data_IF_262190901874
#
_entry.id   IF_262190901874
#
_cell.length_a   1.000
_cell.length_b   1.000
_cell.length_c   1.000
_cell.angle_alpha   90.00
_cell.angle_beta   90.00
_cell.angle_gamma   90.00
#
_symmetry.space_group_name_H-M   'P 1'
#
loop_
_entity.id
_entity.type
_entity.pdbx_description
1 polymer ?
#
# COMPACT_ATOMS: atom_id res chain seq x y z
N UNK A 1 -16.69 4.05 -11.56
CA UNK A 1 -16.49 5.67 -10.82
C UNK A 1 -15.23 5.11 -9.86
N UNK A 2 -14.03 6.32 -10.27
CA UNK A 2 -13.02 6.84 -9.48
C UNK A 2 -13.18 7.03 -7.79
N UNK A 3 -13.01 6.54 -7.05
CA UNK A 3 -13.47 7.14 -5.60
C UNK A 3 -12.39 8.79 -5.77
N UNK A 4 -13.26 9.61 -4.55
CA UNK A 4 -12.84 10.83 -4.72
C UNK A 4 -11.92 10.40 -3.50
N UNK A 5 -10.47 11.33 -4.26
CA UNK A 5 -9.36 11.24 -3.61
C UNK A 5 -9.31 12.16 -1.65
N UNK A 6 -10.47 12.61 -2.02
CA UNK A 6 -10.73 13.92 -0.56
C UNK A 6 -11.00 12.58 0.69
N UNK A 7 -12.19 11.81 0.11
CA UNK A 7 -12.71 10.70 1.03
C UNK A 7 -11.34 9.64 1.29
N UNK A 8 -10.53 9.17 0.59
CA UNK A 8 -9.13 8.53 1.30
C UNK A 8 -8.34 8.94 1.91
N UNK A 9 -8.11 10.97 1.56
CA UNK A 9 -7.38 11.63 2.36
C UNK A 9 -7.79 11.82 3.77
N UNK A 10 -9.08 12.09 3.90
CA UNK A 10 -9.58 11.66 4.95
C UNK A 10 -10.11 10.30 5.68
N UNK A 11 -9.22 9.07 5.08
CA UNK A 11 -9.82 7.78 5.82
C UNK A 11 -8.17 7.78 6.32
N UNK A 12 -7.41 8.41 5.56
CA UNK A 12 -6.30 8.29 6.03
C UNK A 12 -5.80 9.03 7.13
N UNK A 13 -6.69 9.91 7.33
CA UNK A 13 -6.44 10.98 8.40
C UNK A 13 -4.98 11.95 7.87
N UNK A 14 -4.98 12.01 6.88
CA UNK A 14 -3.50 12.51 5.93
C UNK A 14 -4.15 13.25 4.93
N UNK A 15 -3.99 15.03 4.75
CA UNK A 15 -3.81 15.81 3.38
C UNK A 15 -2.55 15.56 2.80
N UNK A 16 -2.32 15.04 1.45
CA UNK A 16 -1.24 15.07 0.61
C UNK A 16 -0.66 16.32 0.27
N UNK A 17 0.62 16.99 1.04
CA UNK A 17 0.74 17.97 0.07
C UNK A 17 1.08 18.07 -1.47
N UNK A 18 1.76 16.41 -2.03
CA UNK A 18 1.60 16.75 -2.89
C UNK A 18 0.61 14.81 -3.69
N UNK A 19 -0.62 15.55 -4.10
CA UNK A 19 -1.42 14.38 -5.13
C UNK A 19 -1.28 14.03 -5.53
N UNK A 20 -0.32 13.85 -6.26
CA UNK A 20 0.55 13.15 -7.49
C UNK A 20 1.11 11.71 -7.06
N UNK A 21 1.48 11.88 -5.56
CA UNK A 21 2.22 10.75 -4.71
C UNK A 21 1.26 10.25 -4.77
N UNK A 22 -0.10 9.98 -4.22
CA UNK A 22 -1.34 9.18 -4.01
C UNK A 22 -1.88 8.60 -5.57
N UNK A 23 -1.77 9.44 -6.00
CA UNK A 23 -2.49 8.90 -7.61
C UNK A 23 -1.10 8.21 -7.73
N UNK A 24 0.05 8.13 -7.84
CA UNK A 24 1.10 7.16 -8.20
C UNK A 24 0.75 5.69 -7.82
N UNK A 25 0.30 5.82 -6.33
CA UNK A 25 0.76 4.97 -5.41
C UNK A 25 -0.99 3.99 -5.57
N UNK A 26 -1.86 4.72 -6.21
CA UNK A 26 -3.17 3.62 -6.65
C UNK A 26 -2.78 3.51 -8.24
N UNK A 27 -2.23 3.71 -8.30
CA UNK A 27 -1.61 3.20 -10.01
C UNK A 27 -0.74 1.95 -10.63
N UNK A 28 -1.93 0.91 -10.73
CA UNK A 28 -1.63 -0.60 -11.13
C UNK A 28 -0.92 -0.85 -12.27
N UNK A 29 -0.03 -1.73 -11.77
CA UNK A 29 1.42 -1.97 -13.22
C UNK A 29 0.22 -2.38 -14.39
N UNK A 30 -0.92 -2.76 -14.65
CA UNK A 30 -1.50 -2.95 -16.02
C UNK A 30 -1.54 -1.83 -16.74
N UNK A 31 -1.56 -0.84 -16.34
CA UNK A 31 -1.49 1.09 -16.89
C UNK A 31 0.02 0.97 -17.80
N UNK A 32 0.80 0.85 -17.22
CA UNK A 32 1.80 0.84 -17.85
C UNK A 32 2.11 -0.18 -19.55
N UNK A 33 2.17 0.70 -20.73
CA UNK A 33 2.05 -0.30 -21.90
C UNK A 33 3.38 -0.40 -22.18
N UNK A 34 4.22 -0.22 -21.83
CA UNK A 34 5.68 -0.44 -22.36
C UNK A 34 6.79 -0.70 -21.25
N UNK A 35 7.75 -1.17 -20.73
CA UNK A 35 8.84 -0.42 -20.04
C UNK A 35 8.89 0.58 -19.36
N UNK A 36 9.25 1.55 -20.31
CA UNK A 36 9.04 3.24 -20.38
C UNK A 36 8.14 3.59 -19.48
N UNK A 37 6.90 3.17 -19.39
CA UNK A 37 5.67 3.18 -18.29
C UNK A 37 5.95 3.03 -16.95
N UNK A 38 6.47 2.12 -16.68
CA UNK A 38 6.74 1.45 -15.24
C UNK A 38 6.95 2.53 -14.11
N UNK A 39 7.90 3.65 -14.70
CA UNK A 39 8.35 4.12 -13.26
C UNK A 39 6.56 5.23 -12.89
N UNK A 40 5.57 5.23 -13.91
CA UNK A 40 4.21 5.97 -14.03
C UNK A 40 3.45 4.58 -13.11
N UNK A 41 3.92 3.98 -12.62
CA UNK A 41 2.87 2.56 -11.88
C UNK A 41 3.90 2.89 -10.46
N UNK A 42 2.30 2.16 -9.21
CA UNK A 42 2.98 1.98 -7.86
C UNK A 42 3.94 0.92 -7.67
N UNK A 43 4.16 0.01 -8.84
CA UNK A 43 5.72 -0.78 -8.46
C UNK A 43 6.95 -0.34 -7.46
N UNK A 44 7.01 1.10 -7.81
CA UNK A 44 8.56 1.59 -7.01
C UNK A 44 8.24 1.61 -5.85
N UNK A 45 6.68 2.19 -5.57
CA UNK A 45 6.31 2.88 -4.20
C UNK A 45 6.08 1.26 -3.67
N UNK A 46 5.24 0.63 -3.85
CA UNK A 46 5.27 -0.62 -3.26
C UNK A 46 6.59 -1.45 -2.83
N UNK A 47 7.85 -1.21 -3.46
CA UNK A 47 9.31 -1.58 -3.18
C UNK A 47 9.52 -0.74 -2.20
N UNK A 48 9.31 0.35 -2.35
CA UNK A 48 9.68 1.23 -1.04
C UNK A 48 8.92 1.28 0.36
N UNK A 49 8.00 1.16 0.41
CA UNK A 49 6.26 0.61 1.29
C UNK A 49 6.49 -0.05 1.86
N UNK A 50 6.68 -1.78 1.52
CA UNK A 50 7.00 -3.10 1.69
C UNK A 50 8.18 -2.81 3.24
N UNK A 51 9.08 -1.82 2.42
CA UNK A 51 10.23 -1.49 3.79
C UNK A 51 9.98 -0.60 4.50
N UNK A 52 9.67 0.45 4.44
CA UNK A 52 8.86 1.50 5.27
C UNK A 52 8.08 0.84 6.56
N UNK A 53 6.92 0.01 5.81
CA UNK A 53 6.27 -0.75 6.82
C UNK A 53 7.24 -1.73 8.19
N UNK A 54 7.87 -2.75 7.14
CA UNK A 54 8.79 -3.65 7.93
C UNK A 54 9.63 -2.63 9.18
N UNK A 55 10.19 -1.53 9.00
CA UNK A 55 10.87 -0.55 9.74
C UNK A 55 10.17 -0.39 11.32
N UNK A 56 8.69 0.41 10.44
CA UNK A 56 7.69 0.88 11.79
C UNK A 56 7.21 -0.03 12.57
N UNK A 57 6.93 -1.61 11.82
CA UNK A 57 6.13 -1.81 12.77
C UNK A 57 7.62 -2.78 13.41
N UNK A 58 8.78 -3.32 13.05
CA UNK A 58 9.86 -3.38 13.85
C UNK A 58 9.74 -2.68 15.03
N UNK A 59 9.91 -1.19 14.60
CA UNK A 59 9.99 -0.40 15.59
C UNK A 59 9.49 -0.58 17.31
N UNK A 60 7.69 -0.46 16.42
CA UNK A 60 6.59 -0.88 17.77
C UNK A 60 6.64 -2.25 18.27
N UNK A 61 7.02 -3.26 17.48
CA UNK A 61 6.97 -4.67 18.34
C UNK A 61 8.61 -4.21 19.06
N UNK A 62 9.24 -3.94 19.15
CA UNK A 62 10.69 -3.03 20.01
C UNK A 62 10.59 -2.68 21.00
N UNK A 63 9.52 -1.35 21.15
CA UNK A 63 8.83 -0.71 22.51
C UNK A 63 7.92 -1.24 22.52
N UNK A 64 7.13 -1.88 22.22
CA UNK A 64 5.55 -2.49 22.96
C UNK A 64 5.91 -3.72 23.53
N UNK A 65 6.97 -4.62 23.08
CA UNK A 65 7.17 -5.88 24.03
C UNK A 65 8.77 -5.59 24.10
N UNK A 66 9.38 -4.97 25.35
CA UNK A 66 10.82 -5.20 25.52
C UNK A 66 11.39 -6.19 26.26
N UNK A 67 11.00 -7.44 26.88
CA UNK A 67 10.92 -7.90 27.56
C UNK A 67 10.71 -9.51 26.33
N UNK A 68 10.28 -9.65 25.39
CA UNK A 68 10.00 -10.54 24.19
C UNK A 68 11.51 -10.98 23.69
N UNK A 69 11.99 -11.99 23.58
CA UNK A 69 13.27 -12.86 22.62
C UNK A 69 12.91 -12.27 21.56
N UNK A 70 14.13 -12.18 20.63
CA UNK A 70 14.02 -12.23 19.01
C UNK A 70 13.52 -12.94 18.52
N UNK A 71 13.32 -14.27 18.52
CA UNK A 71 12.53 -15.04 17.94
C UNK A 71 11.01 -15.06 18.08
N UNK A 72 10.48 -14.29 19.29
CA UNK A 72 9.01 -14.26 19.38
C UNK A 72 8.70 -12.82 18.45
N UNK A 73 9.69 -11.40 18.40
CA UNK A 73 9.66 -10.54 17.94
C UNK A 73 9.75 -10.79 16.42
N UNK A 74 9.77 -11.58 15.77
CA UNK A 74 10.21 -11.93 14.67
C UNK A 74 9.12 -12.37 14.25
N UNK A 75 8.30 -14.01 14.32
CA UNK A 75 7.22 -14.28 14.37
C UNK A 75 6.24 -12.56 14.61
N UNK A 76 6.09 -12.04 15.42
CA UNK A 76 4.73 -10.76 15.20
C UNK A 76 5.12 -10.11 14.10
N UNK A 77 6.33 -9.80 13.68
CA UNK A 77 6.84 -8.95 12.70
C UNK A 77 6.34 -9.56 11.23
N UNK A 78 6.26 -10.69 10.75
CA UNK A 78 6.00 -11.69 9.78
C UNK A 78 4.74 -11.66 9.41
N UNK A 79 4.18 -11.66 10.63
CA UNK A 79 2.34 -11.97 11.42
C UNK A 79 1.69 -10.63 10.68
N UNK A 80 2.39 -9.49 11.24
CA UNK A 80 1.91 -7.86 10.69
C UNK A 80 2.42 -7.15 9.39
N UNK A 81 3.06 -7.74 8.51
CA UNK A 81 3.61 -6.80 7.19
C UNK A 81 3.28 -7.80 6.12
N UNK A 82 2.67 -9.29 6.64
CA UNK A 82 2.29 -10.26 5.14
C UNK A 82 1.22 -9.66 4.87
N UNK A 83 1.06 -9.86 3.20
CA UNK A 83 0.27 -9.45 2.31
C UNK A 83 -1.65 -9.75 3.51
N UNK A 84 -1.69 -10.55 3.62
CA UNK A 84 -3.38 -11.10 4.18
C UNK A 84 -3.36 -10.02 5.08
N UNK A 85 -2.56 -9.04 5.93
CA UNK A 85 -2.87 -8.26 6.86
C UNK A 85 -3.11 -7.18 6.17
N UNK A 86 -2.10 -6.38 5.28
CA UNK A 86 -2.45 -5.15 4.22
C UNK A 86 -3.65 -5.28 3.49
N UNK A 87 -4.12 -6.56 2.65
CA UNK A 87 -5.27 -6.90 1.60
C UNK A 87 -6.39 -6.36 3.05
N UNK A 88 -6.39 -7.30 3.88
CA UNK A 88 -7.63 -6.04 4.85
C UNK A 88 -7.96 -4.88 5.17
N UNK A 89 -6.43 -4.40 5.61
CA UNK A 89 -6.45 -2.90 5.85
C UNK A 89 -6.85 -2.55 4.14
N UNK A 90 -6.23 -2.65 3.23
CA UNK A 90 -6.96 -2.16 2.12
C UNK A 90 -8.83 -2.60 1.82
N UNK A 91 -9.38 -3.54 2.34
CA UNK A 91 -10.81 -3.54 1.97
C UNK A 91 -11.34 -2.74 3.30
N UNK A 92 -10.88 -2.24 4.48
CA UNK A 92 -11.44 -1.13 5.37
C UNK A 92 -11.12 -0.20 5.06
N UNK A 93 -10.64 0.14 4.23
CA UNK A 93 -10.47 1.74 3.63
C UNK A 93 -10.84 1.61 2.10
N UNK A 94 -11.43 0.53 1.70
CA UNK A 94 -12.07 0.25 0.48
C UNK A 94 -11.63 0.83 -0.68
N UNK A 95 -10.16 0.37 -0.61
CA UNK A 95 -8.95 0.93 -1.86
C UNK A 95 -9.75 0.70 -2.86
N UNK A 96 -10.21 -0.18 -3.18
CA UNK A 96 -10.57 -0.86 -4.02
C UNK A 96 -11.64 -0.28 -5.18
N UNK A 97 -11.48 1.07 -4.44
CA UNK A 97 -12.66 1.91 -5.22
C UNK A 97 -11.52 2.97 -5.81
N UNK A 98 -10.60 2.97 -5.83
CA UNK A 98 -9.67 4.35 -5.76
C UNK A 98 -8.39 3.74 -6.97
N UNK A 99 -8.15 2.83 -6.76
CA UNK A 99 -6.98 2.01 -7.66
C UNK A 99 -7.43 2.29 -8.98
N UNK A 100 -6.53 2.53 -10.00
CA UNK A 100 -6.24 3.28 -11.30
C UNK A 100 -5.73 1.99 -12.30
N UNK A 101 -6.66 0.76 -12.78
CA UNK A 101 -6.08 -0.21 -13.37
C UNK A 101 -6.75 -0.12 -14.98
N UNK A 102 -6.17 -0.89 -15.69
CA UNK A 102 -6.58 -1.45 -17.40
C UNK A 102 -7.90 -2.45 -16.88
N UNK A 103 -8.53 -1.61 -17.77
CA UNK A 103 -10.00 -2.56 -18.26
C UNK A 103 -10.36 -3.58 -18.30
N UNK A 104 -8.78 -4.43 -18.96
CA UNK A 104 -8.81 -5.42 -18.80
C UNK A 104 -8.42 -6.23 -17.65
N UNK A 105 -7.41 -5.80 -16.88
CA UNK A 105 -7.31 -6.23 -15.41
C UNK A 105 -8.92 -6.23 -14.37
N UNK A 106 -9.79 -5.12 -14.61
CA UNK A 106 -10.41 -4.64 -13.90
C UNK A 106 -11.60 -5.91 -14.18
N UNK A 107 -12.31 -6.61 -15.50
CA UNK A 107 -12.43 -7.66 -16.33
C UNK A 107 -12.06 -8.81 -15.30
N UNK A 108 -10.88 -8.80 -15.25
CA UNK A 108 -10.61 -10.00 -14.59
C UNK A 108 -10.61 -10.20 -13.22
N UNK A 109 -10.86 -9.74 -12.50
CA UNK A 109 -11.20 -9.45 -10.84
C UNK A 109 -10.33 -8.56 -10.07
N UNK A 110 -9.60 -7.64 -11.08
CA UNK A 110 -8.40 -7.19 -10.20
C UNK A 110 -8.80 -6.10 -8.66
N UNK A 111 -10.28 -5.73 -8.64
CA UNK A 111 -10.38 -5.39 -7.46
C UNK A 111 -10.74 -6.00 -6.90
N UNK A 112 -10.63 -7.37 -6.95
CA UNK A 112 -10.96 -8.44 -5.84
C UNK A 112 -9.78 -8.91 -5.46
N UNK A 113 -8.55 -8.44 -6.02
CA UNK A 113 -7.19 -9.34 -6.26
C UNK A 113 -6.66 -8.80 -5.10
N UNK A 114 -6.59 -10.00 -3.89
CA UNK A 114 -5.77 -9.90 -2.60
C UNK A 114 -4.47 -9.17 -2.97
N UNK A 115 -3.58 -9.48 -3.50
CA UNK A 115 -2.01 -9.46 -3.37
C UNK A 115 -1.93 -7.88 -4.36
N UNK A 116 -2.71 -7.35 -5.34
CA UNK A 116 -3.08 -6.05 -5.86
C UNK A 116 -3.48 -5.38 -4.40
N UNK A 117 -4.26 -5.30 -4.07
CA UNK A 117 -4.71 -4.88 -2.84
C UNK A 117 -3.85 -4.39 -1.58
N UNK A 118 -2.85 -5.43 -1.50
CA UNK A 118 -1.55 -5.34 -0.06
C UNK A 118 -0.87 -4.63 -0.96
N UNK A 119 -0.18 -4.53 -2.56
CA UNK A 119 1.05 -4.07 -2.89
C UNK A 119 0.12 -2.27 -3.42
N UNK A 120 -1.04 -2.59 -3.23
CA UNK A 120 -1.49 -0.59 -3.34
C UNK A 120 -1.14 -0.22 -1.64
N UNK A 121 -1.39 -0.79 -0.80
CA UNK A 121 -1.68 -0.62 1.07
C UNK A 121 0.24 -0.52 1.30
N UNK A 122 1.49 -0.70 0.26
CA UNK A 122 2.63 -0.48 0.90
C UNK A 122 2.89 0.48 -0.22
N UNK A 123 2.25 1.07 -1.21
CA UNK A 123 2.97 1.95 -2.56
C UNK A 123 2.03 3.26 -1.28
N UNK A 124 0.97 3.16 -0.86
CA UNK A 124 0.14 4.32 -0.14
C UNK A 124 1.11 4.44 1.07
N UNK A 125 1.99 3.58 1.82
CA UNK A 125 2.71 4.17 3.31
C UNK A 125 4.02 4.56 2.52
N UNK A 126 4.75 3.87 1.03
CA UNK A 126 5.94 5.19 0.41
C UNK A 126 5.47 6.50 0.21
N UNK A 127 4.23 6.40 -0.80
CA UNK A 127 3.48 7.60 -1.05
C UNK A 127 3.73 8.88 0.72
N UNK A 128 3.26 8.58 1.18
CA UNK A 128 3.10 8.92 2.51
C UNK A 128 4.68 8.96 3.54
N UNK A 129 5.50 8.32 3.54
CA UNK A 129 6.92 8.73 3.88
C UNK A 129 7.42 9.23 3.02
N UNK A 130 7.38 9.74 1.71
CA UNK A 130 7.94 10.51 0.75
C UNK A 130 7.13 12.16 1.00
N UNK A 131 5.76 12.37 1.18
CA UNK A 131 5.36 13.03 1.24
C UNK A 131 5.88 13.76 2.83
N UNK A 132 6.03 13.27 3.95
CA UNK A 132 6.48 13.92 4.96
C UNK A 132 5.57 13.61 6.30
#
# INVERSE_FOLDING_TARGET
>A
MTGNLTELEAALDYTFSSPQLLTLALSHSSLAKSRADRDQTNQRLEFLGDRVLGLVIAGMIYETFPDEEEGAMARRHTALVRKEALARIAHDLALADYILMAPSEEDSGGRENEALLADTCEAIIAALFMDG
#
